data_IF_140659494390
#
_entry.id   IF_140659494390
#
_cell.length_a   1.000
_cell.length_b   1.000
_cell.length_c   1.000
_cell.angle_alpha   90.00
_cell.angle_beta   90.00
_cell.angle_gamma   90.00
#
_symmetry.space_group_name_H-M   'P 1'
#
loop_
_entity.id
_entity.type
_entity.pdbx_description
1 polymer ?
#
# COMPACT_ATOMS: atom_id res chain seq x y z
N UNK A 1 -8.93 5.22 -8.33
CA UNK A 1 -10.11 6.19 -9.30
C UNK A 1 -10.98 6.54 -8.45
N UNK A 2 -11.32 8.05 -8.54
CA UNK A 2 -12.57 8.18 -7.90
C UNK A 2 -13.82 8.67 -8.58
N UNK A 3 -15.01 7.86 -7.63
CA UNK A 3 -16.24 8.28 -7.99
C UNK A 3 -17.02 9.51 -7.37
N UNK A 4 -17.84 10.53 -7.87
CA UNK A 4 -18.89 10.84 -6.81
C UNK A 4 -19.59 9.97 -5.98
N UNK A 5 -20.05 10.73 -4.70
CA UNK A 5 -20.22 10.15 -3.78
C UNK A 5 -22.15 9.51 -3.92
N UNK A 6 -22.34 8.36 -3.64
CA UNK A 6 -23.73 7.94 -3.55
C UNK A 6 -24.66 8.89 -2.83
N UNK A 7 -26.25 8.72 -3.48
CA UNK A 7 -26.72 9.27 -2.54
C UNK A 7 -26.81 9.01 -1.02
N UNK A 8 -26.57 7.35 -0.62
CA UNK A 8 -26.23 6.89 0.66
C UNK A 8 -24.96 7.02 0.89
N UNK A 9 -24.28 7.92 2.29
CA UNK A 9 -23.22 8.16 2.71
C UNK A 9 -22.72 6.48 2.89
N UNK A 10 -21.42 6.34 1.94
CA UNK A 10 -20.40 5.33 2.67
C UNK A 10 -20.05 6.04 4.16
N UNK A 11 -19.89 5.11 4.88
CA UNK A 11 -19.26 5.72 6.24
C UNK A 11 -17.72 4.87 6.67
N UNK A 12 -17.90 3.81 6.19
CA UNK A 12 -16.63 3.08 6.42
C UNK A 12 -15.68 2.56 5.15
N UNK A 13 -14.81 2.08 4.68
CA UNK A 13 -14.12 1.11 4.26
C UNK A 13 -14.51 -0.04 3.77
N UNK A 14 -14.79 -0.57 2.73
CA UNK A 14 -15.49 -1.78 2.24
C UNK A 14 -14.56 -2.22 1.68
N UNK A 15 -14.28 -3.61 1.90
CA UNK A 15 -13.05 -4.56 1.34
C UNK A 15 -13.68 -5.84 1.12
N UNK A 16 -13.90 -5.73 -0.50
CA UNK A 16 -14.43 -7.22 -1.36
C UNK A 16 -12.76 -8.00 -1.51
N UNK A 17 -13.08 -8.60 -0.47
CA UNK A 17 -11.70 -9.68 -0.47
C UNK A 17 -12.02 -10.64 -1.81
N UNK A 18 -12.65 -11.20 -2.22
CA UNK A 18 -13.11 -12.25 -3.42
C UNK A 18 -12.53 -11.86 -4.80
N UNK A 19 -13.32 -10.24 -4.77
CA UNK A 19 -13.15 -9.72 -5.90
C UNK A 19 -11.96 -8.70 -6.02
N UNK A 20 -10.61 -8.40 -4.95
CA UNK A 20 -9.49 -7.65 -4.87
C UNK A 20 -9.99 -6.29 -5.13
N UNK A 21 -10.47 -6.00 -4.37
CA UNK A 21 -10.96 -4.36 -4.08
C UNK A 21 -11.32 -3.68 -2.87
N UNK A 22 -10.74 -2.12 -3.21
CA UNK A 22 -11.65 -1.71 -1.72
C UNK A 22 -12.54 -0.55 -2.04
N UNK A 23 -13.27 0.00 -1.31
CA UNK A 23 -14.21 1.35 -1.65
C UNK A 23 -13.66 2.01 -0.38
N UNK A 24 -13.03 3.62 -0.58
CA UNK A 24 -13.10 4.15 0.89
C UNK A 24 -13.87 5.75 0.25
N UNK A 25 -14.39 5.93 1.86
CA UNK A 25 -14.95 7.36 1.61
C UNK A 25 -13.92 8.08 1.69
N UNK A 26 -13.55 9.00 0.60
CA UNK A 26 -12.82 10.36 0.68
C UNK A 26 -13.17 11.79 0.69
N UNK A 27 -12.94 12.47 1.07
CA UNK A 27 -12.90 14.00 0.65
C UNK A 27 -13.30 14.01 -0.44
N UNK A 28 -13.46 14.28 -1.72
CA UNK A 28 -13.69 14.06 -2.87
C UNK A 28 -15.22 13.14 -3.32
N UNK A 29 -15.24 12.08 -2.60
CA UNK A 29 -16.48 11.27 -2.93
C UNK A 29 -15.93 9.82 -2.60
N UNK A 30 -15.88 9.03 -3.66
CA UNK A 30 -15.77 7.01 -3.32
C UNK A 30 -14.49 7.04 -3.66
N UNK A 31 -13.52 6.52 -2.91
CA UNK A 31 -11.96 6.08 -3.61
C UNK A 31 -11.91 4.40 -4.07
N UNK A 32 -11.91 3.85 -5.50
CA UNK A 32 -12.27 2.39 -5.42
C UNK A 32 -10.39 2.41 -5.94
N UNK A 33 -9.64 1.65 -4.93
CA UNK A 33 -8.50 0.56 -5.38
C UNK A 33 -8.50 -0.81 -5.48
N UNK A 34 -7.75 -1.27 -6.62
CA UNK A 34 -7.70 -2.89 -7.10
C UNK A 34 -6.58 -3.19 -6.49
N UNK A 35 -5.55 -4.41 -6.86
CA UNK A 35 -4.93 -4.76 -6.04
C UNK A 35 -3.64 -4.52 -6.88
N UNK A 36 -2.29 -5.03 -6.96
CA UNK A 36 -1.08 -4.65 -7.66
C UNK A 36 -1.25 -4.94 -9.26
N UNK A 37 -0.41 -4.47 -9.46
CA UNK A 37 0.24 -4.92 -11.13
C UNK A 37 1.45 -5.15 -11.16
N UNK A 38 1.99 -5.93 -11.48
CA UNK A 38 3.43 -6.64 -11.54
C UNK A 38 3.75 -6.43 -13.18
N UNK A 39 4.79 -5.26 -13.57
CA UNK A 39 5.21 -4.37 -14.56
C UNK A 39 6.58 -4.10 -14.25
N UNK A 40 7.28 -3.46 -15.55
CA UNK A 40 8.44 -2.36 -15.17
C UNK A 40 7.83 -1.34 -14.69
N UNK A 41 8.14 -0.42 -13.63
CA UNK A 41 8.42 0.90 -12.93
C UNK A 41 7.73 1.56 -14.14
N UNK A 42 8.35 1.87 -15.73
CA UNK A 42 7.43 3.02 -15.94
C UNK A 42 6.68 2.52 -17.42
N UNK A 43 6.46 1.14 -17.22
CA UNK A 43 5.73 0.78 -18.17
C UNK A 43 4.01 1.64 -18.02
N UNK A 44 3.33 1.27 -19.30
CA UNK A 44 2.26 1.80 -19.14
C UNK A 44 1.12 0.95 -17.84
N UNK A 45 0.16 2.22 -17.18
CA UNK A 45 -0.54 1.76 -16.36
C UNK A 45 -1.97 0.94 -17.67
N UNK A 46 -2.26 -0.47 -16.90
CA UNK A 46 -3.32 -1.09 -17.48
C UNK A 46 -4.72 -1.10 -16.46
N UNK A 47 -6.09 -0.44 -17.18
CA UNK A 47 -6.57 -0.45 -16.12
C UNK A 47 -7.80 -1.45 -16.19
N UNK A 48 -7.33 -2.92 -16.81
CA UNK A 48 -7.78 -4.16 -16.19
C UNK A 48 -8.87 -4.70 -14.99
N UNK A 49 -7.72 -4.11 -14.12
CA UNK A 49 -8.41 -4.55 -13.03
C UNK A 49 -9.35 -3.94 -12.19
N UNK A 50 -9.34 -2.61 -12.65
CA UNK A 50 -10.17 -1.01 -12.46
C UNK A 50 -11.53 -1.82 -13.16
N UNK A 51 -11.54 -2.03 -14.80
CA UNK A 51 -13.01 -2.52 -15.51
C UNK A 51 -13.14 -3.18 -15.12
N UNK A 52 -12.65 -4.46 -14.61
CA UNK A 52 -13.31 -5.77 -14.58
C UNK A 52 -14.30 -5.52 -12.86
N UNK A 53 -13.85 -4.56 -11.89
CA UNK A 53 -14.07 -4.57 -10.75
C UNK A 53 -15.11 -3.77 -10.44
N UNK A 54 -15.02 -2.59 -11.29
CA UNK A 54 -15.73 -1.11 -11.58
C UNK A 54 -17.40 -1.29 -11.35
N UNK A 55 -18.04 -2.62 -12.73
CA UNK A 55 -19.34 -3.26 -12.40
C UNK A 55 -19.68 -3.57 -11.01
N UNK A 56 -18.92 -4.70 -10.51
CA UNK A 56 -19.08 -5.38 -9.35
C UNK A 56 -19.47 -3.93 -7.90
N UNK A 57 -18.34 -3.53 -8.00
CA UNK A 57 -18.49 -1.85 -7.05
C UNK A 57 -19.83 -1.18 -7.07
N UNK A 58 -20.02 -0.80 -8.36
CA UNK A 58 -21.57 -0.17 -8.74
C UNK A 58 -22.75 -1.20 -8.53
N UNK A 59 -22.82 -2.58 -8.40
CA UNK A 59 -24.10 -3.39 -7.56
C UNK A 59 -24.11 -3.25 -6.03
N UNK A 60 -22.81 -3.22 -5.34
CA UNK A 60 -22.81 -3.31 -3.95
C UNK A 60 -23.20 -2.02 -3.67
N UNK A 61 -22.38 -0.44 -4.15
CA UNK A 61 -22.58 0.56 -3.76
C UNK A 61 -22.80 1.56 -4.86
N UNK A 62 -23.99 2.40 -4.83
CA UNK A 62 -24.24 3.03 -5.92
C UNK A 62 -23.46 4.17 -6.50
N UNK A 63 -21.99 4.02 -6.31
CA UNK A 63 -21.17 5.05 -6.69
C UNK A 63 -21.42 5.33 -8.16
N UNK A 64 -21.33 7.48 -8.07
CA UNK A 64 -21.54 8.41 -9.19
C UNK A 64 -20.78 8.02 -10.07
N UNK A 65 -20.54 9.22 -11.18
CA UNK A 65 -19.49 9.04 -12.35
C UNK A 65 -18.03 9.02 -12.14
N UNK A 66 -17.61 8.55 -12.97
CA UNK A 66 -15.94 9.03 -12.27
C UNK A 66 -15.48 10.23 -12.47
N UNK A 67 -14.64 10.84 -11.62
CA UNK A 67 -14.35 12.23 -11.19
C UNK A 67 -12.26 12.16 -11.73
N UNK A 68 -12.20 11.73 -11.94
CA UNK A 68 -10.76 11.69 -12.69
C UNK A 68 -10.66 10.90 -13.88
N UNK A 69 -10.42 11.47 -15.03
CA UNK A 69 -10.27 11.20 -16.72
C UNK A 69 -9.43 10.08 -16.67
N UNK A 70 -8.24 9.85 -15.62
CA UNK A 70 -7.69 8.24 -15.40
C UNK A 70 -7.22 8.10 -14.41
N UNK A 71 -7.27 6.13 -14.04
CA UNK A 71 -7.11 6.29 -12.64
C UNK A 71 -5.36 6.48 -12.80
N UNK A 72 -5.17 6.72 -11.22
CA UNK A 72 -4.19 7.12 -10.59
C UNK A 72 -3.57 5.60 -10.44
N UNK A 73 -1.88 5.78 -10.80
CA UNK A 73 -1.13 4.30 -10.46
C UNK A 73 0.18 4.84 -9.69
N UNK A 74 0.59 3.81 -9.11
CA UNK A 74 1.83 4.51 -8.26
C UNK A 74 2.68 3.36 -7.91
N UNK A 75 4.04 3.04 -7.78
CA UNK A 75 5.22 1.94 -7.88
C UNK A 75 5.50 1.42 -6.32
N UNK A 76 5.39 0.89 -5.93
CA UNK A 76 5.73 0.24 -4.61
C UNK A 76 6.88 -0.64 -4.21
N UNK A 77 7.76 -0.19 -3.43
CA UNK A 77 8.79 -0.65 -3.11
C UNK A 77 8.34 -1.73 -2.52
N UNK A 78 8.46 -3.50 -3.39
CA UNK A 78 8.62 -4.70 -2.39
C UNK A 78 9.54 -5.23 -2.61
N UNK A 79 10.16 -6.04 -1.45
CA UNK A 79 10.83 -6.90 -1.66
C UNK A 79 10.59 -8.33 -2.00
N UNK A 80 11.48 -8.85 -2.37
CA UNK A 80 10.67 -10.44 -3.06
C UNK A 80 9.86 -11.39 -1.56
N UNK A 81 10.04 -11.12 -0.80
CA UNK A 81 9.84 -11.75 0.38
C UNK A 81 8.40 -11.07 1.55
N UNK A 82 8.40 -9.87 0.69
CA UNK A 82 7.23 -8.58 1.23
C UNK A 82 7.73 -8.20 2.50
N UNK A 83 8.51 -8.51 3.44
CA UNK A 83 9.14 -8.10 4.16
C UNK A 83 10.12 -6.68 4.48
N UNK A 84 10.07 -6.00 4.75
CA UNK A 84 10.82 -4.87 4.52
C UNK A 84 11.92 -4.68 5.08
N UNK A 85 13.07 -3.88 4.79
CA UNK A 85 15.00 -3.79 5.12
C UNK A 85 14.65 -3.13 6.28
N UNK A 86 15.37 -2.86 7.14
CA UNK A 86 15.37 -2.32 8.26
C UNK A 86 16.73 -2.83 8.99
N UNK A 87 17.56 -1.66 9.45
CA UNK A 87 18.54 -1.91 9.96
C UNK A 87 19.75 -1.30 8.94
N UNK A 88 21.32 -1.87 9.74
CA UNK A 88 22.56 -0.66 9.46
C UNK A 88 22.50 -1.37 7.92
N UNK A 89 23.21 -0.62 7.05
CA UNK A 89 24.15 -1.09 5.94
C UNK A 89 25.54 -1.90 6.32
N UNK A 90 25.46 -3.08 5.63
CA UNK A 90 26.36 -3.92 6.04
C UNK A 90 28.10 -3.41 5.30
N UNK A 91 27.71 -2.72 4.70
CA UNK A 91 29.29 -2.12 4.38
C UNK A 91 29.18 -0.82 4.36
N UNK A 92 28.34 -0.11 5.31
CA UNK A 92 28.98 1.12 4.84
C UNK A 92 28.12 1.87 6.61
N UNK A 93 29.29 2.17 7.59
CA UNK A 93 28.93 2.52 8.31
C UNK A 93 28.42 3.37 8.98
N UNK A 94 26.98 4.15 9.54
CA UNK A 94 26.44 4.69 9.90
C UNK A 94 25.51 5.26 8.61
N UNK A 95 25.11 4.71 7.92
CA UNK A 95 24.05 4.53 7.02
C UNK A 95 23.08 3.32 7.29
N UNK A 96 21.79 3.63 7.23
CA UNK A 96 20.81 3.13 8.07
C UNK A 96 19.68 2.47 6.67
N UNK A 97 18.59 2.13 6.61
CA UNK A 97 18.16 1.41 5.86
C UNK A 97 16.41 1.58 6.28
N UNK A 98 15.59 1.68 6.37
CA UNK A 98 14.50 1.82 6.29
C UNK A 98 13.25 1.82 5.46
N UNK A 99 13.08 0.78 4.38
CA UNK A 99 11.93 0.56 2.82
C UNK A 99 11.32 -0.59 2.80
N UNK A 100 10.72 -0.60 1.64
CA UNK A 100 10.43 -1.97 1.13
C UNK A 100 8.92 -2.39 2.06
N UNK A 101 8.21 -1.39 2.71
CA UNK A 101 6.89 -1.96 3.07
C UNK A 101 5.99 -2.04 2.27
N UNK A 102 5.78 -2.34 1.18
CA UNK A 102 5.00 -2.58 0.26
C UNK A 102 3.63 -1.90 0.04
N UNK A 103 2.62 -2.38 0.71
CA UNK A 103 1.41 -1.32 0.41
C UNK A 103 1.41 -1.18 2.16
N UNK A 104 1.97 -1.57 3.34
CA UNK A 104 2.16 -1.64 4.76
C UNK A 104 2.47 -0.27 4.84
N UNK A 105 3.25 0.39 4.18
CA UNK A 105 4.19 1.28 4.96
C UNK A 105 3.62 2.25 5.55
N UNK A 106 2.66 3.08 5.80
CA UNK A 106 1.86 3.76 6.77
C UNK A 106 1.47 3.14 7.54
N UNK A 107 0.80 1.89 7.63
CA UNK A 107 0.12 0.95 8.83
C UNK A 107 1.89 0.49 9.88
N UNK A 108 2.46 0.60 9.36
CA UNK A 108 3.80 -0.10 9.77
C UNK A 108 4.88 1.00 10.15
N UNK A 109 4.61 2.16 9.73
CA UNK A 109 5.55 3.43 10.29
C UNK A 109 5.46 3.65 11.87
N UNK A 110 5.43 3.12 12.73
CA UNK A 110 5.18 3.55 13.94
C UNK A 110 6.25 2.44 14.43
N UNK A 111 5.97 1.01 14.30
CA UNK A 111 6.29 -0.25 14.54
C UNK A 111 7.71 -0.15 13.98
N UNK A 112 7.80 -0.15 12.76
CA UNK A 112 9.39 0.17 12.15
C UNK A 112 10.51 0.98 12.55
N UNK A 113 9.45 2.84 12.74
CA UNK A 113 9.85 3.45 13.84
C UNK A 113 10.68 3.24 14.97
N UNK A 114 10.14 2.47 15.66
CA UNK A 114 10.47 2.05 17.27
C UNK A 114 11.39 1.29 17.14
N UNK A 115 11.29 -0.21 16.16
CA UNK A 115 12.58 -0.99 15.64
C UNK A 115 13.60 -0.40 15.40
N UNK A 116 13.68 1.06 14.79
CA UNK A 116 15.10 1.16 13.65
C UNK A 116 15.54 2.51 15.14
N UNK A 117 14.53 2.84 15.88
CA UNK A 117 15.11 3.84 17.16
C UNK A 117 16.00 2.77 17.99
N UNK A 118 15.16 1.56 18.66
CA UNK A 118 16.27 1.02 19.33
C UNK A 118 17.46 0.22 18.70
N UNK A 119 17.28 -0.27 17.34
CA UNK A 119 18.55 0.16 16.95
C UNK A 119 19.79 0.68 16.82
N UNK A 120 19.28 1.95 16.43
CA UNK A 120 20.51 2.39 16.36
C UNK A 120 21.02 3.62 17.95
N UNK A 121 19.98 3.22 19.18
CA UNK A 121 20.51 3.34 20.40
C UNK A 121 21.28 2.17 20.98
N UNK A 122 21.46 1.27 19.95
CA UNK A 122 21.88 -0.20 21.17
C UNK A 122 20.98 -0.79 22.16
N UNK A 123 19.68 -0.35 22.02
CA UNK A 123 19.05 -0.52 23.23
C UNK A 123 18.27 -2.10 22.23
N UNK A 124 17.81 -2.99 23.44
CA UNK A 124 17.28 -4.22 23.03
C UNK A 124 15.48 -3.94 22.40
N UNK A 125 15.91 -5.19 20.92
CA UNK A 125 14.73 -4.49 19.94
C UNK A 125 13.51 -5.21 20.63
N UNK A 126 12.10 -4.78 20.70
CA UNK A 126 11.03 -5.37 21.10
C UNK A 126 10.76 -6.56 20.86
N UNK A 127 10.90 -6.66 19.26
CA UNK A 127 10.68 -7.66 18.31
C UNK A 127 12.07 -8.54 17.81
N UNK A 128 12.43 -9.55 17.36
CA UNK A 128 13.57 -10.09 16.91
C UNK A 128 14.19 -9.38 15.04
N UNK A 129 15.08 -8.56 14.78
CA UNK A 129 15.19 -7.86 13.86
C UNK A 129 15.42 -8.96 12.55
N UNK A 130 15.85 -10.18 13.08
CA UNK A 130 16.74 -11.00 11.95
C UNK A 130 15.94 -10.69 10.85
N UNK A 131 14.75 -11.25 10.66
CA UNK A 131 14.23 -11.20 9.31
C UNK A 131 14.18 -10.20 8.77
N UNK A 132 14.40 -9.05 8.90
CA UNK A 132 14.16 -7.72 8.57
C UNK A 132 15.92 -7.09 8.11
N UNK A 133 16.61 -8.19 8.56
CA UNK A 133 17.55 -7.17 7.96
C UNK A 133 17.92 -6.86 6.51
N UNK A 134 19.14 -6.19 6.50
CA UNK A 134 19.01 -5.88 4.92
C UNK A 134 19.89 -7.18 3.90
N UNK A 135 20.78 -8.10 4.97
CA UNK A 135 21.85 -8.69 4.05
C UNK A 135 21.13 -10.22 4.01
N UNK A 136 19.60 -10.09 4.28
CA UNK A 136 18.99 -11.61 4.21
C UNK A 136 18.95 -12.24 2.96
N UNK A 137 19.26 -11.33 1.78
CA UNK A 137 19.33 -12.23 0.75
C UNK A 137 21.02 -12.37 0.39
#
# INVERSE_FOLDING_TARGET
MHYAAPSVPLRHTIVDVDNGYALAPMARGIRLTTGAEFALRDAPATPVQLEMVEPIARRLVSIGARLDAQPWLGSRPCTADMLPLLGPAPRHRGLWFSFGHAHHGLTQAASSGRLMAELMCGEAPYIDPTPYRVDRF
#
